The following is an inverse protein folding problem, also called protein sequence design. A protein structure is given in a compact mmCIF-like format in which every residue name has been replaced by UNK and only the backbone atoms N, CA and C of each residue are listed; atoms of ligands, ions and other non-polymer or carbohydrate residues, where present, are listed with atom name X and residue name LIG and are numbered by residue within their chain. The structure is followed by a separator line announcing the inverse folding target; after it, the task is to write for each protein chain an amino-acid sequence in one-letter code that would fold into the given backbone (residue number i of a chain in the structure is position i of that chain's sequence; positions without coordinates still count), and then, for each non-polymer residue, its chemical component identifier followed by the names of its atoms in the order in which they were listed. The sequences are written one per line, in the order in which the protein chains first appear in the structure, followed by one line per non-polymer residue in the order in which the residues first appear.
data_IF_978079781542
#
_entry.id   IF_978079781542
#
_cell.length_a   1.000
_cell.length_b   1.000
_cell.length_c   1.000
_cell.angle_alpha   90.00
_cell.angle_beta   90.00
_cell.angle_gamma   90.00
#
_symmetry.space_group_name_H-M   'P 1'
#
loop_
_entity.id
_entity.type
_entity.pdbx_description
1 polymer ?
#
# COMPACT_ATOMS: atom_id res chain seq x y z
N UNK A 1 4.29 9.44 -25.02
CA UNK A 1 4.02 9.89 -23.51
C UNK A 1 4.71 8.91 -22.37
N UNK A 2 4.87 10.04 -21.66
CA UNK A 2 5.67 9.03 -20.36
C UNK A 2 4.06 7.63 -19.64
N UNK A 3 4.70 6.91 -18.83
CA UNK A 3 3.92 6.08 -18.38
C UNK A 3 3.34 6.23 -17.21
N UNK A 4 2.28 6.24 -16.48
CA UNK A 4 1.81 6.82 -15.43
C UNK A 4 2.57 5.96 -14.48
N UNK A 5 2.82 7.10 -13.15
CA UNK A 5 3.39 6.24 -11.83
C UNK A 5 3.18 5.93 -11.32
N UNK A 6 2.79 4.67 -10.47
CA UNK A 6 1.88 4.07 -9.64
C UNK A 6 2.70 3.88 -8.38
N UNK A 7 2.35 4.24 -7.23
CA UNK A 7 3.03 4.24 -5.94
C UNK A 7 2.16 2.64 -5.50
N UNK A 8 3.28 1.55 -5.00
CA UNK A 8 3.01 0.23 -4.56
C UNK A 8 3.35 0.41 -3.22
N UNK A 9 2.16 0.36 -2.27
CA UNK A 9 3.04 -0.01 -0.80
C UNK A 9 2.79 -1.34 -0.33
N UNK A 10 4.01 -1.53 0.21
CA UNK A 10 4.79 -3.03 0.71
C UNK A 10 3.49 -3.82 1.61
N UNK A 11 2.77 -2.77 2.12
CA UNK A 11 1.98 -3.20 3.34
C UNK A 11 2.88 -4.06 4.32
N UNK A 12 2.23 -4.89 4.96
CA UNK A 12 3.16 -5.18 6.30
C UNK A 12 4.13 -6.59 5.88
N UNK A 13 5.70 -5.60 6.87
CA UNK A 13 6.37 -6.43 6.82
C UNK A 13 6.73 -7.87 7.02
N UNK A 14 5.97 -8.27 7.77
CA UNK A 14 6.04 -10.02 8.29
C UNK A 14 5.28 -10.66 7.48
N UNK A 15 4.41 -9.79 6.55
CA UNK A 15 3.36 -10.40 5.53
C UNK A 15 4.16 -11.22 4.44
N UNK A 16 3.25 -11.11 3.09
CA UNK A 16 3.50 -11.60 1.72
C UNK A 16 3.76 -10.19 0.55
N UNK A 17 3.74 -8.91 1.79
CA UNK A 17 3.54 -7.69 1.31
C UNK A 17 4.55 -6.95 -0.05
N UNK A 18 6.07 -7.37 0.75
CA UNK A 18 6.95 -7.18 0.03
C UNK A 18 7.42 -7.93 -0.87
N UNK A 19 7.02 -9.20 -0.95
CA UNK A 19 7.23 -9.97 -1.97
C UNK A 19 6.33 -9.77 -3.16
N UNK A 20 5.44 -9.79 -2.86
CA UNK A 20 3.89 -9.63 -4.15
C UNK A 20 4.49 -8.39 -4.60
N UNK A 21 4.68 -7.25 -4.31
CA UNK A 21 5.45 -5.86 -4.62
C UNK A 21 6.44 -5.75 -5.16
N UNK A 22 7.20 -6.50 -4.99
CA UNK A 22 8.54 -6.31 -5.57
C UNK A 22 8.68 -7.12 -6.51
N UNK A 23 7.90 -8.00 -6.91
CA UNK A 23 7.66 -8.68 -8.08
C UNK A 23 7.25 -8.30 -8.92
N UNK A 24 6.29 -7.72 -8.77
CA UNK A 24 5.23 -6.73 -9.58
C UNK A 24 5.68 -5.39 -10.35
N UNK A 25 6.49 -4.70 -9.19
CA UNK A 25 7.60 -3.88 -10.03
C UNK A 25 8.38 -4.39 -11.10
N UNK A 26 8.83 -5.63 -11.22
CA UNK A 26 9.85 -6.05 -12.25
C UNK A 26 9.01 -7.08 -13.05
N UNK A 27 7.45 -7.22 -13.35
CA UNK A 27 6.69 -8.33 -13.92
C UNK A 27 6.84 -6.68 -15.71
N UNK A 28 6.84 -7.80 -16.40
CA UNK A 28 6.65 -6.98 -17.63
C UNK A 28 5.64 -6.55 -18.01
N UNK A 29 4.37 -7.36 -17.76
CA UNK A 29 3.25 -6.56 -17.90
C UNK A 29 2.62 -5.39 -16.86
N UNK A 30 3.50 -5.68 -16.00
CA UNK A 30 3.52 -3.98 -15.02
C UNK A 30 4.08 -3.41 -15.83
N UNK A 31 5.25 -3.15 -15.94
CA UNK A 31 6.38 -1.98 -16.24
C UNK A 31 6.16 -1.54 -17.69
N UNK A 32 5.48 -2.44 -18.93
CA UNK A 32 4.93 -1.94 -19.89
C UNK A 32 4.12 -0.70 -20.04
N UNK A 33 3.12 -0.91 -18.85
CA UNK A 33 1.93 0.25 -18.94
C UNK A 33 1.90 1.12 -17.51
N UNK A 34 2.99 1.16 -16.95
CA UNK A 34 3.23 1.80 -15.63
C UNK A 34 4.38 1.87 -15.34
N UNK A 35 5.15 3.07 -14.75
CA UNK A 35 6.21 3.10 -13.77
C UNK A 35 5.79 2.60 -11.99
N UNK A 36 6.45 1.81 -11.63
CA UNK A 36 5.97 1.30 -10.60
C UNK A 36 6.87 2.02 -9.56
N UNK A 37 6.28 2.85 -8.35
CA UNK A 37 7.19 3.10 -7.49
C UNK A 37 7.35 2.20 -5.85
N UNK A 38 8.27 1.87 -5.34
CA UNK A 38 7.64 0.91 -4.08
C UNK A 38 7.77 1.80 -3.17
N UNK A 39 6.63 1.84 -1.90
CA UNK A 39 7.11 2.39 -0.85
C UNK A 39 6.62 1.31 0.27
N UNK A 40 7.60 1.69 1.47
CA UNK A 40 8.07 0.94 2.76
C UNK A 40 9.27 0.14 2.90
N UNK A 41 9.07 -1.15 3.85
CA UNK A 41 10.32 -1.95 3.99
C UNK A 41 10.44 -2.97 2.96
N UNK A 42 11.39 -2.94 2.10
CA UNK A 42 11.43 -4.18 0.94
C UNK A 42 12.40 -5.27 1.40
N UNK A 43 12.60 -6.33 0.60
CA UNK A 43 13.52 -7.70 0.73
C UNK A 43 14.82 -7.26 1.19
N UNK A 44 15.48 -6.44 1.81
CA UNK A 44 16.62 -6.00 2.03
C UNK A 44 17.14 -4.63 2.12
N UNK A 45 15.80 -3.85 2.62
CA UNK A 45 16.24 -2.73 3.91
C UNK A 45 16.73 -2.95 5.08
N UNK A 46 17.67 -2.96 5.30
CA UNK A 46 18.83 -3.68 6.61
C UNK A 46 18.59 -3.44 7.77
N UNK A 47 17.77 -2.56 8.13
CA UNK A 47 17.25 -1.66 9.64
C UNK A 47 16.20 -2.17 10.28
N UNK A 48 15.30 -3.71 9.71
CA UNK A 48 14.26 -3.86 11.04
C UNK A 48 14.33 -5.38 10.17
N UNK A 49 14.71 -6.71 11.13
CA UNK A 49 14.44 -7.49 10.79
C UNK A 49 13.07 -8.03 11.22
N UNK A 50 12.03 -8.65 10.33
CA UNK A 50 10.94 -8.52 10.61
C UNK A 50 10.74 -10.21 10.52
N UNK A 51 9.92 -10.95 11.16
CA UNK A 51 9.96 -12.23 11.50
C UNK A 51 8.74 -12.54 10.58
N UNK A 52 8.74 -13.88 9.59
CA UNK A 52 7.55 -13.93 8.71
C UNK A 52 5.99 -14.26 9.75
N UNK A 53 4.96 -13.79 9.03
CA UNK A 53 3.73 -14.22 10.13
C UNK A 53 3.53 -13.54 11.47
N UNK A 54 4.47 -12.86 11.73
CA UNK A 54 4.53 -11.98 13.43
C UNK A 54 3.61 -10.74 13.40
N UNK A 55 2.65 -10.39 13.84
CA UNK A 55 2.47 -8.95 13.58
C UNK A 55 2.91 -8.46 14.64
N UNK A 56 3.77 -6.75 14.49
CA UNK A 56 4.39 -6.23 15.54
C UNK A 56 3.82 -4.58 15.45
N UNK A 57 3.83 -4.16 16.33
CA UNK A 57 4.01 -2.40 16.52
C UNK A 57 4.47 -1.68 15.51
N UNK A 58 5.85 -2.28 15.22
CA UNK A 58 6.85 -1.52 13.96
C UNK A 58 6.41 -1.87 12.61
N UNK A 59 6.06 -3.65 12.99
CA UNK A 59 5.34 -3.64 11.09
C UNK A 59 4.54 -2.93 10.78
N UNK A 60 3.53 -2.49 12.01
CA UNK A 60 2.32 -1.73 11.48
C UNK A 60 2.23 -0.26 11.49
N UNK A 61 3.71 0.00 12.64
CA UNK A 61 3.73 1.70 11.64
C UNK A 61 4.29 1.92 10.47
N UNK A 62 6.16 0.91 10.14
CA UNK A 62 5.98 0.71 8.67
C UNK A 62 4.91 0.87 7.52
N UNK A 63 4.11 -0.34 7.76
CA UNK A 63 2.90 -0.09 6.93
C UNK A 63 2.35 0.89 6.35
N UNK A 64 1.56 1.61 7.89
CA UNK A 64 1.08 3.21 8.15
C UNK A 64 1.94 4.04 7.08
N UNK A 65 3.40 4.51 7.33
CA UNK A 65 4.03 5.27 7.41
C UNK A 65 4.02 5.12 5.59
N UNK A 66 4.04 4.21 5.16
CA UNK A 66 4.35 4.13 3.33
C UNK A 66 2.77 4.38 2.65
N UNK A 67 1.84 3.70 3.46
CA UNK A 67 0.21 4.15 2.96
C UNK A 67 0.48 5.91 2.97
N UNK A 68 0.93 7.06 4.19
CA UNK A 68 0.80 8.09 4.50
C UNK A 68 1.43 8.83 3.21
N UNK A 69 3.29 8.28 2.48
CA UNK A 69 3.84 8.73 1.97
C UNK A 69 3.50 8.71 0.71
N UNK A 70 3.00 7.46 0.11
CA UNK A 70 2.60 7.19 -1.19
C UNK A 70 1.15 8.19 -1.58
N UNK A 71 0.71 8.35 -0.22
CA UNK A 71 -1.20 9.51 -0.50
C UNK A 71 -0.78 10.62 -0.76
N UNK A 72 0.66 11.24 -0.32
CA UNK A 72 0.86 12.33 -0.05
C UNK A 72 1.44 12.86 -1.42
N UNK A 73 2.48 11.93 -2.32
CA UNK A 73 3.20 11.98 -3.17
C UNK A 73 1.92 12.22 -4.79
N UNK A 74 1.13 10.84 -4.30
CA UNK A 74 -0.31 11.39 -5.13
C UNK A 74 -0.68 12.34 -5.19
N UNK A 75 -1.35 12.82 -3.95
CA UNK A 75 -2.03 14.14 -3.45
C UNK A 75 -0.91 15.23 -4.24
N UNK A 76 0.21 15.40 -4.02
CA UNK A 76 1.08 16.42 -5.10
C UNK A 76 1.78 16.13 -6.58
N UNK A 77 0.89 15.38 -6.67
CA UNK A 77 1.00 14.96 -8.19
C UNK A 77 2.51 14.16 -8.61
N UNK A 78 3.26 13.51 -7.48
CA UNK A 78 4.27 12.83 -8.22
C UNK A 78 4.11 11.32 -8.42
N UNK A 79 2.88 10.72 -7.97
CA UNK A 79 1.97 9.40 -8.23
C UNK A 79 0.81 9.95 -9.43
N UNK A 80 0.29 9.40 -10.10
CA UNK A 80 -0.64 9.03 -10.67
C UNK A 80 -2.06 8.36 -9.82
N UNK A 81 -1.05 7.42 -9.38
CA UNK A 81 -2.28 6.53 -8.34
C UNK A 81 -1.19 5.83 -7.37
N UNK A 82 -1.86 5.11 -6.87
CA UNK A 82 -1.47 3.95 -5.46
C UNK A 82 -2.10 2.48 -5.88
N UNK A 83 -1.52 1.51 -5.70
CA UNK A 83 -1.64 0.47 -4.97
C UNK A 83 -1.27 0.24 -3.92
N UNK A 84 -1.77 -1.03 -3.59
CA UNK A 84 -2.05 -1.34 -1.83
C UNK A 84 -1.53 -2.75 -1.49
N UNK A 85 -0.61 -3.24 -0.97
CA UNK A 85 -0.13 -4.73 -0.67
C UNK A 85 -0.73 -4.78 0.51
N UNK A 86 -1.03 -5.98 1.06
CA UNK A 86 -1.47 -6.48 2.47
C UNK A 86 -1.12 -5.62 3.46
N UNK A 87 -1.72 -5.35 4.64
CA UNK A 87 -1.51 -4.64 5.85
C UNK A 87 -1.76 -5.63 6.79
N UNK A 88 -1.42 -5.88 8.06
CA UNK A 88 -1.88 -6.47 9.04
C UNK A 88 -3.16 -5.63 9.69
N UNK A 89 -3.94 -5.90 10.30
CA UNK A 89 -5.21 -4.61 11.38
C UNK A 89 -4.48 -5.20 12.69
N UNK A 90 -3.75 -6.01 12.79
CA UNK A 90 -3.33 -6.49 14.50
C UNK A 90 -2.21 -6.15 14.49
N UNK A 91 -1.12 -5.71 13.63
CA UNK A 91 0.03 -4.73 13.64
C UNK A 91 -0.26 -3.23 13.70
N UNK A 92 -1.38 -2.45 13.30
CA UNK A 92 -1.59 -1.16 13.45
C UNK A 92 -2.50 -1.51 14.42
N UNK A 93 -2.94 -2.58 14.97
CA UNK A 93 -3.92 -1.62 16.56
C UNK A 93 -2.42 -2.15 17.70
N UNK A 94 -1.43 -2.62 17.87
CA UNK A 94 -0.59 -2.63 18.22
C UNK A 94 0.39 -1.57 18.36
N UNK A 95 0.33 -0.82 16.85
CA UNK A 95 1.23 0.46 16.51
C UNK A 95 0.07 1.16 17.41
N UNK A 96 -0.69 1.17 17.73
CA UNK A 96 -1.72 2.39 18.43
C UNK A 96 -2.71 2.95 17.25
N UNK A 97 -2.46 2.95 15.83
CA UNK A 97 -3.55 3.41 15.17
C UNK A 97 -4.52 3.33 14.63
N UNK A 98 -5.69 4.42 14.68
CA UNK A 98 -7.10 4.06 15.01
C UNK A 98 -7.74 3.65 13.61
N UNK A 99 -7.27 3.11 12.70
CA UNK A 99 -7.98 3.31 11.21
C UNK A 99 -7.91 1.54 11.34
N UNK A 100 -9.05 0.99 10.79
CA UNK A 100 -10.03 -0.41 10.61
C UNK A 100 -9.29 -0.85 9.31
N UNK A 101 -8.81 0.44 8.45
CA UNK A 101 -8.10 -0.30 6.64
C UNK A 101 -7.82 0.71 5.93
N UNK A 102 -7.25 0.39 4.87
CA UNK A 102 -6.76 1.47 4.02
C UNK A 102 -7.79 2.76 3.51
N UNK A 103 -8.94 2.17 3.80
CA UNK A 103 -10.42 2.97 3.03
C UNK A 103 -10.67 3.95 4.08
N UNK A 104 -10.19 3.73 4.98
CA UNK A 104 -10.46 4.56 6.31
C UNK A 104 -9.43 5.66 6.18
N UNK A 105 -8.00 5.02 5.94
CA UNK A 105 -6.92 6.03 6.09
C UNK A 105 -6.83 6.94 5.34
N UNK A 106 -6.93 5.98 4.06
CA UNK A 106 -7.24 7.19 2.63
C UNK A 106 -8.49 8.13 2.42
N UNK A 107 -9.52 8.18 3.27
CA UNK A 107 -10.88 8.95 3.11
C UNK A 107 -9.96 10.42 3.90
N UNK A 108 -9.53 9.50 5.01
CA UNK A 108 -8.95 10.80 6.27
C UNK A 108 -7.29 11.92 5.46
N UNK A 109 -6.64 11.08 4.78
CA UNK A 109 -5.04 11.48 4.01
C UNK A 109 -6.20 12.28 2.92
N UNK A 110 -7.12 12.20 2.57
CA UNK A 110 -7.78 13.18 1.07
C UNK A 110 -8.96 13.83 1.56
N UNK A 111 -8.64 13.94 2.73
CA UNK A 111 -10.02 14.48 3.03
C UNK A 111 -10.87 14.65 2.32
N UNK A 112 -11.49 13.23 1.67
CA UNK A 112 -12.46 12.73 1.29
C UNK A 112 -14.04 12.36 2.26
N UNK A 113 -14.88 13.38 2.59
CA UNK A 113 -16.25 12.79 2.94
C UNK A 113 -16.78 11.75 2.34
N UNK A 114 -17.23 11.25 1.03
CA UNK A 114 -17.63 10.61 0.62
C UNK A 114 -16.82 9.37 0.18
N UNK A 115 -16.72 7.99 0.53
CA UNK A 115 -15.66 6.82 -0.16
C UNK A 115 -16.15 5.32 -0.25
N UNK A 116 -16.23 4.74 -1.32
CA UNK A 116 -17.05 3.63 -1.32
C UNK A 116 -15.80 2.70 -2.11
N UNK A 117 -15.52 1.49 -1.71
CA UNK A 117 -15.06 0.33 -2.19
C UNK A 117 -15.66 -0.60 -3.29
N UNK A 118 -15.43 -0.76 -4.00
CA UNK A 118 -15.56 -1.32 -5.14
C UNK A 118 -14.89 -2.44 -5.80
N UNK A 119 -15.91 -3.39 -5.64
CA UNK A 119 -15.32 -4.64 -6.39
C UNK A 119 -15.18 -4.81 -7.93
N UNK A 120 -14.65 -4.92 -8.70
CA UNK A 120 -14.36 -4.68 -10.43
C UNK A 120 -14.30 -6.09 -10.99
N UNK A 121 -14.78 -5.95 -11.97
CA UNK A 121 -14.74 -7.42 -12.67
C UNK A 121 -15.01 -6.85 -14.40
N UNK A 122 -14.95 -7.40 -15.29
CA UNK A 122 -15.85 -7.58 -16.45
C UNK A 122 -17.23 -7.70 -16.50
N UNK A 123 -17.84 -8.13 -15.88
CA UNK A 123 -18.96 -8.99 -15.69
C UNK A 123 -19.52 -8.56 -14.82
N UNK A 124 -19.04 -7.66 -13.54
CA UNK A 124 -19.57 -7.47 -12.17
C UNK A 124 -18.97 -6.64 -11.40
N UNK A 125 -19.60 -5.52 -11.27
CA UNK A 125 -19.07 -4.04 -10.41
C UNK A 125 -20.17 -4.25 -9.22
N UNK A 126 -19.39 -4.01 -7.65
CA UNK A 126 -19.87 -4.18 -6.66
C UNK A 126 -19.57 -3.03 -5.62
N UNK A 127 -20.30 -2.03 -5.61
CA UNK A 127 -20.35 -0.88 -4.33
C UNK A 127 -20.35 -1.58 -3.12
N UNK A 128 -19.70 -1.59 -1.76
CA UNK A 128 -20.11 -1.09 -0.28
C UNK A 128 -19.95 0.14 -0.04
#
# INVERSE_FOLDING_TARGET
MALPRIGLTVGDPSGIGPEIAEQAARDPQVTNVCDPVLYGATSGSGEHVFSPGKATADGGQVAFEAVCRATRDALTGRLDAIATAPISKTAWRLAGLPWRGHTELLAHLTGASNVAMMFYTDRLRVVL
#
